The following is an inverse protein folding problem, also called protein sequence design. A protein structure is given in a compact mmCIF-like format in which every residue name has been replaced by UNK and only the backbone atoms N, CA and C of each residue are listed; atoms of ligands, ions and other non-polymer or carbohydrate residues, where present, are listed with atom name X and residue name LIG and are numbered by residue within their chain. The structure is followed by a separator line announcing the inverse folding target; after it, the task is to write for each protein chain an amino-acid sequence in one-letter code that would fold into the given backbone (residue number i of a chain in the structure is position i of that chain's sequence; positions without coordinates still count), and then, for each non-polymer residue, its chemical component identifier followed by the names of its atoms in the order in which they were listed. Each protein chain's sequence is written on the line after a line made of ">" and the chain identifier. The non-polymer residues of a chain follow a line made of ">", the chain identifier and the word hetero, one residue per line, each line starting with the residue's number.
data_IF_254869648513
#
_entry.id   IF_254869648513
#
_cell.length_a   1.000
_cell.length_b   1.000
_cell.length_c   1.000
_cell.angle_alpha   90.00
_cell.angle_beta   90.00
_cell.angle_gamma   90.00
#
_symmetry.space_group_name_H-M   'P 1'
#
loop_
_entity.id
_entity.type
_entity.pdbx_description
1 polymer ?
#
# COMPACT_ATOMS: atom_id res chain seq x y z
N UNK A 1 -4.67 -10.04 1.90
CA UNK A 1 -4.26 -8.93 2.40
C UNK A 1 -4.73 -7.20 1.90
N UNK A 2 -5.23 -6.48 2.49
CA UNK A 2 -5.77 -5.30 2.33
C UNK A 2 -4.77 -4.48 1.84
N UNK A 3 -4.97 -3.34 0.89
CA UNK A 3 -3.71 -2.39 0.68
C UNK A 3 -3.96 -1.46 0.96
N UNK A 4 -3.62 -0.01 1.26
CA UNK A 4 -3.61 1.20 1.84
C UNK A 4 -3.26 2.00 0.88
N UNK A 5 -3.66 3.52 0.46
CA UNK A 5 -3.57 4.50 -0.12
C UNK A 5 -3.46 5.69 0.64
N UNK A 6 -2.62 6.71 0.38
CA UNK A 6 -3.05 7.98 0.75
C UNK A 6 -3.93 8.57 0.38
N UNK A 7 -4.51 8.55 -0.98
CA UNK A 7 -5.35 9.11 -1.26
C UNK A 7 -6.86 8.40 -0.56
N UNK A 8 -6.84 7.69 0.45
CA UNK A 8 -8.83 7.33 0.88
C UNK A 8 -8.64 8.67 2.27
N UNK A 9 -9.78 8.94 1.65
CA UNK A 9 -10.23 10.33 2.79
C UNK A 9 -11.64 9.85 3.56
N UNK A 10 -12.14 8.35 3.65
CA UNK A 10 -12.82 8.11 4.34
C UNK A 10 -12.45 7.85 6.71
N UNK A 11 -13.12 7.20 7.06
CA UNK A 11 -12.60 7.22 8.23
C UNK A 11 -11.12 6.20 8.72
N UNK A 12 -10.88 5.43 7.69
CA UNK A 12 -9.37 5.01 8.06
C UNK A 12 -8.26 5.75 7.21
N UNK A 13 -8.48 7.21 6.80
CA UNK A 13 -7.42 8.14 6.19
C UNK A 13 -6.11 7.42 7.16
N UNK A 14 -5.12 7.73 6.52
CA UNK A 14 -3.97 7.87 7.09
C UNK A 14 -3.56 9.13 8.36
N UNK A 15 -3.92 10.01 7.90
CA UNK A 15 -4.50 11.35 9.20
C UNK A 15 -4.79 10.59 10.09
N UNK A 16 -6.08 10.06 9.88
CA UNK A 16 -6.70 9.54 11.50
C UNK A 16 -5.46 8.43 12.40
N UNK A 17 -5.19 8.01 11.31
CA UNK A 17 -4.47 6.35 12.18
C UNK A 17 -2.99 6.50 12.52
N UNK A 18 -2.33 7.94 11.79
CA UNK A 18 -0.93 7.90 12.29
C UNK A 18 -0.72 8.93 12.72
N UNK A 19 -1.23 10.33 11.95
CA UNK A 19 -1.01 11.73 13.08
C UNK A 19 -0.74 12.31 11.51
N UNK A 20 -1.10 13.36 11.70
CA UNK A 20 -0.95 14.70 10.63
C UNK A 20 0.31 14.91 10.37
N UNK A 21 1.37 14.79 11.38
CA UNK A 21 2.83 14.91 11.00
C UNK A 21 3.41 13.29 9.80
N UNK A 22 3.10 12.45 10.66
CA UNK A 22 3.11 11.56 9.84
C UNK A 22 2.83 11.38 8.56
N UNK A 23 1.31 11.32 8.46
CA UNK A 23 0.87 11.64 7.43
C UNK A 23 1.46 12.41 6.06
N UNK A 24 2.19 13.79 6.30
CA UNK A 24 2.42 14.77 5.60
C UNK A 24 3.85 14.13 5.04
N UNK A 25 4.92 13.36 6.18
CA UNK A 25 6.36 12.95 5.98
C UNK A 25 6.11 11.70 4.93
N UNK A 26 4.82 11.06 5.35
CA UNK A 26 4.05 9.93 3.79
C UNK A 26 4.32 10.28 2.30
N UNK A 27 3.63 11.64 2.43
CA UNK A 27 3.20 11.96 1.07
C UNK A 27 4.53 12.93 1.00
N UNK A 28 5.26 13.12 1.85
CA UNK A 28 6.79 14.42 1.25
C UNK A 28 7.54 12.94 0.12
N UNK A 29 7.73 12.07 1.01
CA UNK A 29 8.40 10.90 0.74
C UNK A 29 7.35 9.97 -0.38
N UNK A 30 6.64 10.65 -1.38
CA UNK A 30 6.09 9.94 -2.22
C UNK A 30 5.47 8.70 -2.16
N UNK A 31 4.85 8.37 -1.07
CA UNK A 31 4.78 7.01 -0.68
C UNK A 31 3.11 6.46 -1.38
N UNK A 32 3.29 5.42 -2.21
CA UNK A 32 1.78 4.96 -2.75
C UNK A 32 1.05 3.95 -2.42
N UNK A 33 1.28 3.50 -1.44
CA UNK A 33 0.75 2.75 -0.29
C UNK A 33 1.14 1.95 0.31
N UNK A 34 0.59 0.90 1.41
CA UNK A 34 1.12 0.11 2.30
C UNK A 34 0.43 -0.94 2.44
N UNK A 35 0.78 -2.10 2.75
CA UNK A 35 0.59 -3.10 3.31
C UNK A 35 1.25 -3.57 4.21
N UNK A 36 0.04 -3.58 6.14
CA UNK A 36 0.49 -4.02 7.51
C UNK A 36 1.50 -3.15 7.86
N UNK A 37 1.04 -1.74 7.55
CA UNK A 37 1.99 -0.73 7.43
C UNK A 37 3.48 -0.44 7.01
N UNK A 38 3.85 -1.39 6.36
CA UNK A 38 5.01 -1.41 5.26
C UNK A 38 4.91 -0.65 4.03
N UNK A 39 5.28 0.85 3.90
CA UNK A 39 5.53 1.62 3.05
C UNK A 39 5.92 1.40 1.85
N UNK A 40 5.85 2.00 0.79
CA UNK A 40 6.13 1.56 -0.74
C UNK A 40 5.73 2.70 -1.83
N UNK A 41 6.48 2.74 -2.77
CA UNK A 41 6.45 3.86 -3.78
C UNK A 41 5.46 3.37 -4.65
N UNK A 42 5.19 4.00 -5.90
CA UNK A 42 4.50 3.36 -7.63
C UNK A 42 4.97 2.90 -7.60
N UNK A 43 6.23 2.69 -8.01
CA UNK A 43 7.75 1.79 -8.34
C UNK A 43 7.53 0.50 -7.62
N UNK A 44 7.13 0.41 -6.63
CA UNK A 44 7.03 -0.76 -5.74
C UNK A 44 8.79 -0.75 -4.63
N UNK A 45 9.47 -0.12 -4.46
CA UNK A 45 10.43 -0.03 -3.82
C UNK A 45 9.99 0.61 -2.42
N UNK A 46 10.81 -0.08 -1.25
CA UNK A 46 10.31 0.00 0.15
C UNK A 46 10.90 1.82 0.17
N UNK A 47 9.85 2.48 1.03
CA UNK A 47 10.06 3.42 1.52
C UNK A 47 9.85 3.35 3.16
N UNK A 48 11.74 3.83 3.20
CA UNK A 48 11.86 4.11 5.22
C UNK A 48 10.71 5.22 5.60
N UNK A 49 10.68 5.26 6.95
CA UNK A 49 9.85 6.29 7.03
C UNK A 49 10.41 5.84 8.64
N UNK A 50 9.66 7.30 9.56
CA UNK A 50 10.27 7.25 11.07
C UNK A 50 9.01 5.79 12.10
N UNK A 51 8.48 5.72 11.46
CA UNK A 51 7.37 4.77 11.78
C UNK A 51 8.25 3.30 11.71
N UNK A 52 9.09 3.08 10.89
CA UNK A 52 9.23 1.34 10.56
C UNK A 52 10.13 1.05 12.25
N UNK A 53 10.80 1.52 12.38
CA UNK A 53 11.74 0.99 13.72
C UNK A 53 10.46 0.58 15.03
N UNK A 54 9.46 1.70 14.74
CA UNK A 54 8.28 1.28 15.65
C UNK A 54 7.53 0.23 15.27
N UNK A 55 7.43 -0.14 14.12
CA UNK A 55 6.13 -1.00 13.58
C UNK A 55 6.97 -2.85 13.47
N UNK A 56 5.46 -3.38 14.67
CA UNK A 56 5.57 -4.86 14.59
C UNK A 56 4.60 -5.61 13.91
N UNK A 57 5.16 -5.86 12.86
CA UNK A 57 4.46 -6.34 11.58
C UNK A 57 5.39 -7.42 10.47
N UNK A 58 4.78 -8.14 10.00
CA UNK A 58 5.80 -9.12 8.88
C UNK A 58 6.75 -7.97 8.07
N UNK A 59 7.77 -8.45 7.67
CA UNK A 59 8.84 -8.05 6.71
C UNK A 59 7.99 -8.43 5.32
N UNK A 60 8.13 -7.34 4.61
CA UNK A 60 7.69 -7.67 3.32
C UNK A 60 8.63 -8.64 2.15
N UNK A 61 9.96 -9.18 2.87
CA UNK A 61 10.87 -9.76 2.48
C UNK A 61 10.30 -11.10 2.34
N UNK A 62 9.32 -11.22 3.59
CA UNK A 62 9.09 -12.84 4.11
C UNK A 62 7.59 -12.85 3.38
N UNK A 63 7.06 -11.54 3.57
CA UNK A 63 5.62 -12.07 2.65
C UNK A 63 5.77 -11.85 0.87
N UNK A 64 7.10 -12.16 0.22
CA UNK A 64 7.07 -12.18 -1.33
C UNK A 64 7.34 -13.46 -0.72
N UNK A 65 7.69 -14.49 0.26
CA UNK A 65 8.43 -16.10 0.13
C UNK A 65 7.15 -16.33 0.05
N UNK A 66 5.73 -16.16 0.48
CA UNK A 66 5.13 -16.68 0.50
C UNK A 66 4.37 -17.53 -1.15
N UNK A 67 3.62 -18.56 -0.88
CA UNK A 67 3.45 -19.19 -2.53
C UNK A 67 2.17 -18.25 -2.77
N UNK A 68 1.26 -18.04 -2.07
CA UNK A 68 0.47 -17.07 -2.20
C UNK A 68 0.30 -15.81 -1.41
N UNK A 69 0.58 -15.06 -1.74
CA UNK A 69 -0.07 -13.34 -1.26
C UNK A 69 -0.82 -12.99 -2.34
N UNK A 70 -2.30 -12.68 -1.23
CA UNK A 70 -2.98 -12.38 -2.35
C UNK A 70 -3.46 -10.80 -1.84
N UNK A 71 -3.83 -9.70 -2.48
CA UNK A 71 -4.07 -8.33 -2.21
C UNK A 71 -5.87 -8.72 -2.51
N UNK A 72 -6.18 -7.94 -1.60
CA UNK A 72 -7.66 -7.66 -2.19
C UNK A 72 -8.00 -6.61 -1.76
N UNK A 73 -8.30 -5.27 -2.71
CA UNK A 73 -8.39 -3.84 -2.97
C UNK A 73 -9.33 -3.33 -4.46
N UNK A 74 -9.81 -2.41 -3.92
CA UNK A 74 -10.88 -1.65 -5.19
C UNK A 74 -11.12 -0.28 -4.75
N UNK A 75 -11.57 0.59 -5.97
CA UNK A 75 -11.70 1.72 -5.91
C UNK A 75 -9.89 2.75 -6.76
N UNK A 76 -10.42 3.61 -7.06
CA UNK A 76 -9.67 4.65 -8.17
C UNK A 76 -8.61 5.55 -6.62
N UNK A 77 -9.59 5.15 -5.24
CA UNK A 77 -8.05 6.01 -4.66
C UNK A 77 -7.28 4.88 -4.11
N UNK A 78 -7.45 4.10 -4.35
CA UNK A 78 -6.39 2.90 -4.09
C UNK A 78 -5.59 2.70 -5.29
N UNK A 79 -5.67 2.99 -6.28
CA UNK A 79 -4.73 2.88 -7.82
C UNK A 79 -3.34 3.00 -7.40
N UNK A 80 -2.95 3.95 -6.90
CA UNK A 80 -1.21 3.93 -6.02
C UNK A 80 -0.83 3.03 -5.65
N UNK A 81 -1.60 2.38 -4.61
CA UNK A 81 -1.67 1.26 -3.89
C UNK A 81 -1.39 -0.17 -4.37
N UNK A 82 -2.25 -0.48 -5.42
CA UNK A 82 -1.96 -1.44 -6.17
C UNK A 82 -1.66 -1.72 -7.07
N UNK A 83 -1.13 -0.89 -7.73
CA UNK A 83 0.05 -0.42 -8.80
C UNK A 83 1.35 -0.73 -8.17
N UNK A 84 1.67 0.01 -6.76
CA UNK A 84 2.98 0.25 -6.08
C UNK A 84 3.15 -1.46 -5.53
N UNK A 85 1.80 -1.90 -5.06
CA UNK A 85 1.92 -3.32 -4.26
C UNK A 85 2.03 -4.66 -5.50
N UNK A 86 1.67 -4.35 -6.68
CA UNK A 86 1.90 -5.47 -8.02
C UNK A 86 3.27 -5.35 -8.58
N UNK A 87 3.74 -3.80 -8.53
CA UNK A 87 5.05 -4.11 -9.73
C UNK A 87 6.29 -4.31 -8.23
N UNK A 88 6.39 -3.88 -6.97
CA UNK A 88 6.82 -4.57 -5.54
C UNK A 88 6.79 -6.14 -5.92
N UNK A 89 5.92 -6.51 -6.06
CA UNK A 89 5.85 -8.17 -6.36
C UNK A 89 5.53 -8.62 -4.45
N UNK A 90 4.99 -7.66 -4.44
CA UNK A 90 4.34 -7.90 -2.60
C UNK A 90 2.76 -8.58 -2.54
N UNK A 91 2.54 -8.68 -3.43
CA UNK A 91 1.37 -9.76 -3.79
C UNK A 91 1.43 -10.49 -5.75
N UNK A 92 0.95 -11.65 -5.60
CA UNK A 92 1.03 -12.50 -6.71
C UNK A 92 -0.04 -13.18 -6.83
N UNK A 93 -1.69 -12.55 -6.52
CA UNK A 93 -2.83 -12.57 -7.24
C UNK A 93 -3.65 -11.34 -6.50
N UNK A 94 -4.85 -11.00 -7.20
CA UNK A 94 -5.09 -9.61 -6.87
C UNK A 94 -6.85 -9.80 -7.02
N UNK A 95 -7.52 -9.81 -5.78
CA UNK A 95 -8.94 -10.01 -6.12
C UNK A 95 -9.39 -8.19 -6.25
N UNK A 96 -10.32 -8.11 -6.95
CA UNK A 96 -10.51 -6.61 -7.28
C UNK A 96 -12.21 -6.35 -7.95
N UNK A 97 -12.65 -5.56 -8.19
CA UNK A 97 -13.76 -5.37 -9.16
C UNK A 97 -13.54 -5.24 -10.69
N UNK A 98 -14.74 -4.75 -11.59
CA UNK A 98 -14.62 -4.54 -12.86
C UNK A 98 -13.46 -2.98 -13.15
N UNK A 99 -14.32 -2.22 -12.06
CA UNK A 99 -14.05 -0.73 -12.94
C UNK A 99 -12.24 -0.56 -12.31
N UNK A 100 -12.07 -0.70 -11.37
CA UNK A 100 -10.46 -0.87 -10.88
C UNK A 100 -9.53 -2.20 -11.99
N UNK A 101 -10.06 -3.24 -12.04
CA UNK A 101 -9.54 -3.91 -13.00
C UNK A 101 -9.36 -3.09 -14.68
N UNK A 102 -9.99 -2.61 -14.74
CA UNK A 102 -10.00 -1.94 -16.26
C UNK A 102 -8.99 -0.84 -16.19
N UNK A 103 -9.42 -0.43 -14.90
CA UNK A 103 -8.47 0.95 -15.05
C UNK A 103 -6.55 0.77 -14.62
N UNK A 104 -6.52 -0.44 -14.32
CA UNK A 104 -5.27 -1.30 -13.67
C UNK A 104 -4.64 -1.51 -15.17
N UNK A 105 -5.02 -1.92 -16.51
CA UNK A 105 -4.92 -2.23 -17.78
C UNK A 105 -4.66 -1.39 -18.29
N UNK A 106 -5.14 -0.38 -17.85
CA UNK A 106 -4.54 1.22 -18.93
C UNK A 106 -3.53 1.50 -18.99
#
# INVERSE_FOLDING_TARGET
>A
MGIGSPAIRDGANWHAFYGGEESDDLNARQVAGDICSRFFDIHGAMVETNMSEKTLSIEMNKLKQARYSIGIAMSEEKYSGIVGALRGKYINCLVTNSSTAELLLK
#
